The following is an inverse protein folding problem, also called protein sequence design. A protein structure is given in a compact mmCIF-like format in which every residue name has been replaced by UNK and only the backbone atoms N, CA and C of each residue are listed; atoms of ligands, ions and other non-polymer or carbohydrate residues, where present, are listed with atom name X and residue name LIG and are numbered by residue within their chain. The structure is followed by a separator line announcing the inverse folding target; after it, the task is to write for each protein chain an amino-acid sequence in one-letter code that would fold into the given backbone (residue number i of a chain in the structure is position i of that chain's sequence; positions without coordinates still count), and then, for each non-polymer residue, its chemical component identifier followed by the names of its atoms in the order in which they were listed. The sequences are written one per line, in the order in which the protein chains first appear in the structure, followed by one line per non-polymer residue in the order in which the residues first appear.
data_IF_090339750452
#
_entry.id   IF_090339750452
#
_cell.length_a   1.000
_cell.length_b   1.000
_cell.length_c   1.000
_cell.angle_alpha   90.00
_cell.angle_beta   90.00
_cell.angle_gamma   90.00
#
_symmetry.space_group_name_H-M   'P 1'
#
loop_
_entity.id
_entity.type
_entity.pdbx_description
1 polymer ?
#
# COMPACT_ATOMS: atom_id res chain seq x y z
N UNK A 1 -42.52 -61.67 12.78
CA UNK A 1 -41.37 -60.70 11.89
C UNK A 1 -40.28 -61.13 12.04
N UNK A 2 -39.96 -61.03 10.77
CA UNK A 2 -38.51 -62.00 10.37
C UNK A 2 -37.24 -60.79 10.56
N UNK A 3 -36.56 -61.47 11.66
CA UNK A 3 -35.00 -60.77 12.03
C UNK A 3 -34.72 -60.31 10.70
N UNK A 4 -34.73 -61.11 9.42
CA UNK A 4 -33.60 -60.29 8.47
C UNK A 4 -34.41 -58.96 8.31
N UNK A 5 -35.34 -58.84 8.07
CA UNK A 5 -36.29 -57.75 7.44
C UNK A 5 -35.77 -56.25 8.48
N UNK A 6 -35.72 -56.35 9.78
CA UNK A 6 -35.19 -55.81 10.87
C UNK A 6 -33.50 -55.02 10.52
N UNK A 7 -32.98 -56.12 10.30
CA UNK A 7 -31.75 -56.02 10.40
C UNK A 7 -31.22 -55.01 8.91
N UNK A 8 -31.54 -55.42 7.71
CA UNK A 8 -32.00 -54.54 6.43
C UNK A 8 -32.08 -52.91 6.76
N UNK A 9 -33.37 -52.65 7.28
CA UNK A 9 -34.19 -51.66 7.59
C UNK A 9 -33.15 -50.51 8.72
N UNK A 10 -32.32 -51.41 9.63
CA UNK A 10 -31.58 -50.38 10.65
C UNK A 10 -30.16 -50.15 9.64
N UNK A 11 -29.82 -51.16 8.92
CA UNK A 11 -28.36 -50.68 8.21
C UNK A 11 -28.95 -49.48 6.73
N UNK A 12 -30.20 -49.61 6.27
CA UNK A 12 -30.34 -48.76 5.44
C UNK A 12 -30.69 -47.01 6.13
N UNK A 13 -31.21 -47.34 7.53
CA UNK A 13 -31.60 -45.95 8.11
C UNK A 13 -30.04 -45.15 8.70
N UNK A 14 -29.11 -45.94 8.52
CA UNK A 14 -27.94 -45.66 9.35
C UNK A 14 -27.19 -45.47 8.41
N UNK A 15 -27.19 -45.93 6.99
CA UNK A 15 -26.62 -45.08 5.44
C UNK A 15 -27.03 -43.82 5.05
N UNK A 16 -28.43 -43.50 4.94
CA UNK A 16 -29.04 -42.52 5.15
C UNK A 16 -28.97 -41.46 6.30
N UNK A 17 -28.52 -41.77 7.13
CA UNK A 17 -28.00 -40.72 8.49
C UNK A 17 -26.58 -40.11 8.05
N UNK A 18 -25.60 -41.13 7.78
CA UNK A 18 -24.48 -41.09 7.34
C UNK A 18 -24.25 -40.05 6.26
N UNK A 19 -25.15 -40.15 5.02
CA UNK A 19 -24.93 -39.29 4.24
C UNK A 19 -25.51 -37.82 4.42
N UNK A 20 -26.48 -37.64 5.42
CA UNK A 20 -26.58 -36.52 5.98
C UNK A 20 -25.88 -35.44 6.35
N UNK A 21 -24.97 -36.12 7.16
CA UNK A 21 -24.06 -35.10 8.16
C UNK A 21 -23.02 -34.93 7.02
N UNK A 22 -23.04 -35.61 5.77
CA UNK A 22 -21.40 -35.44 5.00
C UNK A 22 -21.87 -33.88 4.57
N UNK A 23 -23.37 -33.37 4.07
CA UNK A 23 -23.40 -32.41 3.19
C UNK A 23 -22.99 -31.14 3.79
N UNK A 24 -23.15 -31.14 5.37
CA UNK A 24 -22.56 -28.95 6.02
C UNK A 24 -21.13 -29.13 6.00
N UNK A 25 -20.54 -28.74 4.76
CA UNK A 25 -18.95 -28.26 4.71
C UNK A 25 -19.65 -26.82 4.67
N UNK A 26 -18.68 -25.89 5.74
CA UNK A 26 -19.39 -24.76 5.89
C UNK A 26 -18.42 -23.84 4.49
N UNK A 27 -19.06 -23.62 3.43
CA UNK A 27 -18.77 -23.04 2.36
C UNK A 27 -18.27 -21.75 3.44
N UNK A 28 -17.34 -21.74 3.31
CA UNK A 28 -15.90 -20.81 4.16
C UNK A 28 -16.08 -19.41 2.80
N UNK A 29 -17.49 -18.26 2.91
CA UNK A 29 -17.16 -17.18 2.37
C UNK A 29 -15.96 -17.16 1.58
N UNK A 30 -15.21 -17.10 0.55
CA UNK A 30 -13.97 -16.79 0.17
C UNK A 30 -14.22 -15.05 0.24
N UNK A 31 -13.22 -14.89 1.31
CA UNK A 31 -13.01 -12.95 1.70
C UNK A 31 -12.39 -12.61 0.66
N UNK A 32 -13.28 -11.58 0.13
CA UNK A 32 -13.04 -10.75 -0.89
C UNK A 32 -11.78 -10.22 -0.46
N UNK A 33 -10.40 -9.95 -1.39
CA UNK A 33 -9.08 -9.68 -0.95
C UNK A 33 -9.11 -8.21 -2.40
N UNK A 34 -8.32 -7.37 -1.69
CA UNK A 34 -8.20 -5.86 -2.50
C UNK A 34 -6.38 -6.36 -2.36
N UNK A 35 -5.53 -6.40 -3.48
CA UNK A 35 -3.93 -5.89 -3.81
C UNK A 35 -4.20 -4.47 -3.51
N UNK A 36 -3.38 -3.64 -2.04
CA UNK A 36 -3.01 -2.48 -2.40
C UNK A 36 -1.38 -2.52 -2.54
N UNK A 37 -0.72 -1.55 -3.39
CA UNK A 37 0.50 -1.79 -3.96
C UNK A 37 1.09 -0.38 -3.31
N UNK A 38 1.70 -0.11 -2.63
CA UNK A 38 2.17 1.38 -2.01
C UNK A 38 3.54 1.42 -1.92
N UNK A 39 3.97 2.31 -1.07
CA UNK A 39 5.49 2.97 -0.96
C UNK A 39 6.17 2.68 0.84
N UNK A 40 6.93 1.86 0.86
CA UNK A 40 7.49 2.33 1.90
C UNK A 40 7.76 3.43 3.29
N UNK A 41 7.50 4.79 3.02
CA UNK A 41 7.07 5.91 3.13
C UNK A 41 5.96 5.73 3.67
N UNK A 42 5.21 5.43 2.59
CA UNK A 42 3.20 5.26 2.95
C UNK A 42 3.05 4.38 4.15
N UNK A 43 4.09 3.16 4.13
CA UNK A 43 3.72 2.27 5.09
C UNK A 43 4.37 2.48 6.46
N UNK A 44 5.69 2.91 6.55
CA UNK A 44 6.11 3.34 7.61
C UNK A 44 5.79 4.82 8.29
N UNK A 45 4.80 5.55 8.03
CA UNK A 45 4.13 6.85 8.35
C UNK A 45 2.86 6.25 9.36
N UNK A 46 2.79 4.87 9.39
CA UNK A 46 1.47 4.17 10.31
C UNK A 46 0.30 4.73 9.75
N UNK A 47 0.00 5.64 8.92
CA UNK A 47 -1.49 5.88 8.23
C UNK A 47 -2.51 4.74 7.87
N UNK A 48 -1.46 3.72 6.90
CA UNK A 48 -2.28 2.13 6.69
C UNK A 48 -3.53 1.40 7.97
N UNK A 49 -2.47 1.29 9.14
CA UNK A 49 -2.49 1.04 10.30
C UNK A 49 -3.96 1.33 11.05
N UNK A 50 -4.16 2.45 10.65
CA UNK A 50 -5.30 3.43 10.55
C UNK A 50 -6.13 2.91 9.74
N UNK A 51 -6.06 3.37 8.60
CA UNK A 51 -6.92 3.27 7.40
C UNK A 51 -7.43 2.22 6.78
N UNK A 52 -6.89 1.04 6.57
CA UNK A 52 -7.11 -0.62 6.37
C UNK A 52 -8.16 -1.04 7.64
N UNK A 53 -8.00 -1.14 8.73
CA UNK A 53 -9.13 -1.32 9.62
C UNK A 53 -10.42 -1.19 9.65
N UNK A 54 -10.68 0.40 9.05
CA UNK A 54 -12.04 1.20 9.15
C UNK A 54 -12.58 0.44 7.90
N UNK A 55 -11.50 0.01 6.43
CA UNK A 55 -12.31 0.12 5.39
C UNK A 55 -12.07 -1.45 5.29
N UNK A 56 -11.79 -2.21 6.07
CA UNK A 56 -12.04 -3.68 5.88
C UNK A 56 -13.49 -3.63 6.75
N UNK A 57 -13.68 -3.18 7.87
CA UNK A 57 -14.64 -3.31 8.71
C UNK A 57 -15.89 -2.62 8.09
N UNK A 58 -15.92 -1.71 7.29
CA UNK A 58 -17.02 -1.22 6.73
C UNK A 58 -17.13 -1.66 5.00
N UNK A 59 -16.62 -2.57 5.25
CA UNK A 59 -16.43 -2.94 3.38
C UNK A 59 -16.28 -4.67 3.18
N UNK A 60 -16.18 -5.70 3.98
CA UNK A 60 -16.08 -6.70 4.37
C UNK A 60 -14.77 -6.90 3.23
N UNK A 61 -14.10 -6.38 2.90
CA UNK A 61 -12.36 -6.81 2.06
C UNK A 61 -11.77 -6.75 2.95
N UNK A 62 -11.26 -7.58 2.61
CA UNK A 62 -9.28 -7.96 2.93
C UNK A 62 -8.42 -7.26 2.24
N UNK A 63 -7.48 -6.29 2.86
CA UNK A 63 -6.52 -5.15 2.19
C UNK A 63 -4.82 -6.13 2.52
N UNK A 64 -4.59 -6.72 1.44
CA UNK A 64 -3.20 -6.84 1.11
C UNK A 64 -1.99 -5.79 0.38
N UNK A 65 -1.48 -5.54 2.02
CA UNK A 65 -0.90 -3.87 1.08
C UNK A 65 0.74 -4.73 1.34
N UNK A 66 1.50 -4.35 -0.23
CA UNK A 66 2.49 -4.53 -0.68
C UNK A 66 3.03 -3.31 -0.53
N UNK A 67 4.25 -3.11 0.36
CA UNK A 67 5.28 -1.80 0.22
C UNK A 67 6.33 -1.93 -0.41
N UNK A 68 6.60 -1.44 -1.56
CA UNK A 68 7.98 -1.11 -2.31
C UNK A 68 8.13 0.14 -2.78
N UNK A 69 9.67 0.62 -3.53
CA UNK A 69 10.13 1.62 -4.10
C UNK A 69 8.79 2.10 -4.75
N UNK A 70 7.89 3.58 -4.66
CA UNK A 70 7.26 3.92 -6.48
C UNK A 70 7.13 3.24 -7.64
N UNK A 71 8.90 3.02 -8.17
CA UNK A 71 8.32 2.49 -9.46
C UNK A 71 8.03 0.85 -9.78
N UNK A 72 8.68 0.65 -8.25
CA UNK A 72 8.10 -0.95 -8.47
C UNK A 72 6.80 -1.10 -8.01
N UNK A 73 6.02 -0.25 -6.94
CA UNK A 73 4.67 -0.54 -6.63
C UNK A 73 3.48 -0.27 -8.40
N UNK A 74 4.34 0.75 -9.11
CA UNK A 74 3.42 1.23 -10.05
C UNK A 74 3.92 0.04 -11.38
N UNK A 75 4.99 -0.68 -11.18
CA UNK A 75 5.21 -1.80 -12.17
C UNK A 75 4.66 -2.76 -11.90
N UNK A 76 4.29 -3.16 -10.64
CA UNK A 76 3.09 -4.40 -10.33
C UNK A 76 1.26 -3.81 -10.59
N UNK A 77 1.42 -2.60 -10.61
CA UNK A 77 -0.27 -2.15 -11.42
C UNK A 77 -0.27 -2.62 -12.77
N UNK A 78 1.07 -2.17 -13.50
CA UNK A 78 1.27 -2.41 -14.93
C UNK A 78 0.77 -3.81 -15.33
N UNK A 79 1.82 -4.56 -14.53
CA UNK A 79 1.36 -5.86 -14.76
C UNK A 79 0.19 -6.65 -14.65
N UNK A 80 -0.82 -5.55 -13.43
CA UNK A 80 -1.83 -6.66 -13.07
C UNK A 80 -1.53 -7.37 -11.66
N UNK A 81 -0.56 -7.08 -10.70
CA UNK A 81 -0.56 -8.14 -9.71
C UNK A 81 -1.13 -6.82 -8.62
N UNK A 82 -1.23 -5.71 -8.91
CA UNK A 82 -1.98 -4.69 -7.65
C UNK A 82 -3.05 -3.96 -8.18
N UNK A 83 -4.74 -4.02 -7.28
CA UNK A 83 -5.82 -3.56 -7.78
C UNK A 83 -6.13 -2.25 -7.32
N UNK A 84 -5.09 -1.78 -6.52
CA UNK A 84 -5.32 -0.18 -6.20
C UNK A 84 -3.52 0.24 -5.92
N UNK A 85 -3.26 1.46 -6.39
CA UNK A 85 -2.13 2.23 -6.26
C UNK A 85 -2.50 3.29 -4.91
N UNK A 86 -1.63 2.84 -4.21
CA UNK A 86 -1.46 4.35 -3.27
C UNK A 86 -0.26 5.10 -3.24
N UNK A 87 0.30 5.84 -4.02
CA UNK A 87 1.63 6.11 -4.67
C UNK A 87 1.68 8.18 -4.49
N UNK A 88 2.81 8.61 -5.15
CA UNK A 88 3.05 9.77 -5.02
C UNK A 88 4.29 10.10 -5.37
N UNK A 89 4.03 10.25 -6.69
CA UNK A 89 4.71 10.64 -8.03
C UNK A 89 4.14 10.52 -9.10
N UNK A 90 3.34 12.09 -9.12
CA UNK A 90 2.34 12.59 -9.47
C UNK A 90 2.68 12.68 -11.24
N UNK A 91 4.04 12.99 -11.56
CA UNK A 91 4.48 12.81 -13.21
C UNK A 91 3.92 12.06 -14.14
N UNK A 92 4.85 10.63 -13.36
CA UNK A 92 4.70 8.79 -13.41
C UNK A 92 2.95 8.36 -13.23
N UNK A 93 2.19 8.77 -12.47
CA UNK A 93 0.92 8.39 -11.91
C UNK A 93 0.19 9.00 -13.28
N UNK A 94 0.48 9.78 -13.28
CA UNK A 94 -0.39 10.92 -14.42
C UNK A 94 -0.27 10.18 -16.35
N UNK A 95 1.20 9.51 -16.34
CA UNK A 95 1.69 8.82 -17.60
C UNK A 95 1.05 7.61 -17.55
N UNK A 96 1.16 6.75 -15.98
CA UNK A 96 0.29 5.40 -15.79
C UNK A 96 -0.73 5.38 -16.36
N UNK A 97 -1.78 6.38 -16.05
CA UNK A 97 -2.95 6.57 -16.43
C UNK A 97 -3.40 6.69 -18.18
N UNK A 98 -2.52 7.71 -18.42
CA UNK A 98 -2.34 8.02 -19.83
C UNK A 98 -2.08 7.04 -20.91
N UNK A 99 -1.39 5.59 -20.20
CA UNK A 99 -0.59 4.41 -21.28
C UNK A 99 -2.05 3.21 -20.96
N UNK A 100 -3.14 3.43 -20.48
CA UNK A 100 -4.19 2.87 -19.55
C UNK A 100 -3.84 1.82 -18.94
N UNK A 101 -3.00 1.77 -18.11
CA UNK A 101 -2.63 0.49 -17.04
C UNK A 101 -3.68 1.18 -15.77
N UNK A 102 -4.47 1.98 -15.57
CA UNK A 102 -4.62 2.56 -14.51
C UNK A 102 -6.46 3.30 -14.94
N UNK A 103 -6.99 3.27 -13.85
CA UNK A 103 -8.39 4.22 -14.02
C UNK A 103 -8.35 5.33 -12.76
N UNK A 104 -9.39 6.74 -12.89
CA UNK A 104 -9.68 7.16 -11.25
C UNK A 104 -8.91 7.56 -10.93
N UNK A 105 -7.85 8.13 -11.45
CA UNK A 105 -6.77 8.74 -10.56
C UNK A 105 -7.42 9.90 -9.46
N UNK A 106 -6.74 9.89 -8.58
CA UNK A 106 -7.22 10.51 -7.35
C UNK A 106 -6.42 11.00 -6.72
N UNK A 107 -6.39 12.86 -5.93
CA UNK A 107 -5.63 12.93 -5.22
C UNK A 107 -6.17 12.45 -3.61
N UNK A 108 -5.73 11.83 -3.20
CA UNK A 108 -6.41 11.81 -1.18
C UNK A 108 -5.56 12.33 -0.40
N UNK A 109 -4.29 13.03 -0.67
CA UNK A 109 -3.53 13.89 -0.42
C UNK A 109 -2.33 14.12 -0.40
N UNK A 110 -1.83 15.68 0.43
CA UNK A 110 -0.57 15.59 0.04
C UNK A 110 0.45 15.93 1.19
N UNK A 111 1.86 16.08 1.46
CA UNK A 111 2.68 16.38 2.01
C UNK A 111 3.78 17.08 1.30
N UNK A 112 4.38 17.82 2.67
CA UNK A 112 5.42 18.88 2.30
C UNK A 112 7.06 18.24 2.77
N UNK A 113 7.58 18.44 1.81
CA UNK A 113 9.29 18.39 2.17
C UNK A 113 9.66 19.53 3.18
N UNK A 114 10.54 19.54 3.74
CA UNK A 114 11.17 20.31 4.85
C UNK A 114 12.52 20.15 5.07
N UNK A 115 13.61 21.10 5.27
CA UNK A 115 14.90 21.56 5.39
C UNK A 115 14.86 21.36 6.78
N UNK A 116 15.85 20.66 7.55
CA UNK A 116 15.83 20.53 9.06
C UNK A 116 17.34 20.61 9.83
N UNK A 117 17.48 21.69 10.47
CA UNK A 117 19.05 21.87 11.15
C UNK A 117 19.00 22.07 12.06
N UNK A 118 20.10 22.24 12.79
CA UNK A 118 20.73 22.67 14.26
C UNK A 118 19.91 24.14 14.20
N UNK A 119 19.22 24.33 15.64
CA UNK A 119 19.38 25.74 15.77
C UNK A 119 19.79 26.99 15.97
N UNK A 120 21.27 26.90 15.63
CA UNK A 120 22.66 28.08 15.37
C UNK A 120 22.25 28.27 13.81
N UNK A 121 21.68 27.34 13.41
CA UNK A 121 21.31 27.94 11.76
C UNK A 121 22.82 28.08 10.74
N UNK A 122 24.14 26.79 10.91
CA UNK A 122 25.08 27.39 10.21
C UNK A 122 25.13 28.08 8.95
N UNK A 123 23.88 27.92 7.70
CA UNK A 123 23.88 27.96 6.88
C UNK A 123 23.25 29.51 6.19
N UNK A 124 22.26 29.86 7.41
CA UNK A 124 21.31 31.01 7.70
C UNK A 124 20.07 30.52 6.76
N UNK A 125 19.49 29.45 6.73
CA UNK A 125 18.21 29.34 5.94
C UNK A 125 16.77 29.67 6.35
N UNK A 126 17.21 29.55 7.89
CA UNK A 126 16.01 29.60 8.38
C UNK A 126 15.15 30.63 7.88
N UNK A 127 13.15 30.19 7.37
CA UNK A 127 12.75 31.40 6.99
C UNK A 127 12.63 31.31 5.58
N UNK A 128 13.65 31.21 4.66
CA UNK A 128 13.70 30.87 3.47
C UNK A 128 12.74 29.78 2.64
N UNK A 129 11.69 30.47 2.08
CA UNK A 129 10.65 29.87 1.35
C UNK A 129 10.96 28.97 0.20
N UNK A 130 12.14 29.27 -0.43
CA UNK A 130 12.97 28.04 -1.52
C UNK A 130 14.10 27.36 -1.19
N UNK A 131 13.43 26.11 -1.39
CA UNK A 131 14.04 25.01 -1.11
C UNK A 131 15.40 25.24 -1.93
N UNK A 132 15.82 25.38 -3.15
CA UNK A 132 16.62 25.86 -3.95
C UNK A 132 17.73 26.77 -3.53
N UNK A 133 17.38 27.80 -3.53
CA UNK A 133 18.13 29.10 -2.45
C UNK A 133 18.70 28.44 -1.34
N UNK A 134 17.84 27.86 -0.14
CA UNK A 134 18.45 27.15 0.79
C UNK A 134 19.75 25.52 0.99
N UNK A 135 19.40 25.28 -0.39
CA UNK A 135 20.02 24.29 -1.19
C UNK A 135 21.62 25.35 -1.51
N UNK A 136 21.31 26.44 -2.11
CA UNK A 136 22.81 27.34 -2.40
C UNK A 136 23.28 28.02 -1.57
N UNK A 137 22.67 28.21 -0.75
CA UNK A 137 23.30 28.76 0.67
C UNK A 137 24.27 27.59 1.63
N UNK A 138 23.64 26.57 1.72
CA UNK A 138 24.42 25.28 2.31
C UNK A 138 25.61 25.40 1.68
N UNK A 139 25.61 24.96 0.26
CA UNK A 139 26.75 24.65 -0.22
C UNK A 139 27.69 25.68 -0.47
N UNK A 140 27.31 27.03 -0.66
CA UNK A 140 27.84 28.07 -0.58
C UNK A 140 28.87 28.34 1.07
N UNK A 141 27.98 28.16 2.19
CA UNK A 141 28.33 28.43 3.51
C UNK A 141 29.31 26.70 3.80
N UNK A 142 29.37 25.92 2.80
CA UNK A 142 30.01 24.64 3.53
C UNK A 142 30.04 23.87 4.26
N UNK A 143 28.23 24.36 5.25
CA UNK A 143 27.50 23.29 5.98
C UNK A 143 27.29 22.41 5.72
N UNK A 144 27.51 21.38 6.59
CA UNK A 144 27.02 19.64 6.57
C UNK A 144 25.69 19.34 6.25
N UNK A 145 26.03 18.84 4.83
CA UNK A 145 24.10 18.37 4.80
C UNK A 145 24.12 16.73 4.69
N UNK A 146 23.47 16.23 4.95
CA UNK A 146 22.79 15.07 5.24
C UNK A 146 22.05 14.38 4.16
N UNK A 147 22.15 13.88 2.88
CA UNK A 147 21.51 12.90 2.04
C UNK A 147 21.02 11.86 2.62
N UNK A 148 19.95 11.50 2.44
CA UNK A 148 18.78 10.09 2.31
C UNK A 148 19.73 9.26 1.85
N UNK A 149 20.61 9.33 0.06
CA UNK A 149 20.93 8.02 -0.88
C UNK A 149 20.55 6.98 -0.83
N UNK A 150 19.58 6.47 -0.54
CA UNK A 150 18.72 5.64 -0.78
C UNK A 150 17.47 5.07 -1.89
N UNK A 151 17.78 6.08 -2.67
CA UNK A 151 16.97 6.44 -3.89
C UNK A 151 15.20 6.66 -4.12
N UNK A 152 14.73 6.85 -2.77
CA UNK A 152 14.05 6.78 -2.03
C UNK A 152 13.32 8.09 -2.88
N UNK A 153 12.11 8.13 -2.78
CA UNK A 153 11.29 9.64 -3.36
C UNK A 153 11.57 11.39 -3.05
N UNK A 154 11.98 11.20 -1.35
CA UNK A 154 12.92 12.18 -1.03
C UNK A 154 14.20 12.43 -1.46
N UNK A 155 15.18 11.45 -1.76
CA UNK A 155 16.41 11.38 -2.45
C UNK A 155 16.27 11.63 -3.75
N UNK A 156 15.30 11.02 -4.64
CA UNK A 156 15.06 11.78 -5.99
C UNK A 156 14.23 13.81 -6.05
N UNK A 157 13.77 14.02 -4.58
CA UNK A 157 13.48 14.94 -4.50
C UNK A 157 14.67 15.93 -3.93
N UNK A 158 15.57 15.55 -3.25
CA UNK A 158 17.07 16.19 -2.74
C UNK A 158 17.67 16.65 -4.16
N UNK A 159 17.61 15.29 -5.00
CA UNK A 159 18.35 15.38 -6.26
C UNK A 159 18.11 16.31 -6.86
N UNK A 160 16.49 16.49 -7.44
CA UNK A 160 16.09 17.97 -8.05
C UNK A 160 16.44 19.36 -7.87
N UNK A 161 16.36 19.76 -6.41
CA UNK A 161 16.65 20.58 -5.95
C UNK A 161 17.66 21.02 -5.92
N UNK A 162 18.62 20.31 -5.80
CA UNK A 162 20.49 20.61 -6.44
C UNK A 162 20.22 20.57 -7.77
N UNK A 163 20.15 20.16 -8.65
CA UNK A 163 20.12 20.40 -9.71
C UNK A 163 19.39 22.25 -10.17
N UNK A 164 18.31 22.49 -9.49
CA UNK A 164 17.85 23.69 -10.01
C UNK A 164 18.82 25.17 -9.54
#
# INVERSE_FOLDING_TARGET
MNRRVIRHVTVWGVLFFALFICGAVPTQAQQKAIILSTTTSTQDSGLLDVLIPIFEKQTGYFVKTIAVGSGQAMAMGQKGEADVLLVHSPAAEKKFVAEGYGLNRRIVMHNDFIVVGPPEDPAKIKGIKSASESSKKIAAGNALFLSRADKSGTHVKEMYIWKA
#
